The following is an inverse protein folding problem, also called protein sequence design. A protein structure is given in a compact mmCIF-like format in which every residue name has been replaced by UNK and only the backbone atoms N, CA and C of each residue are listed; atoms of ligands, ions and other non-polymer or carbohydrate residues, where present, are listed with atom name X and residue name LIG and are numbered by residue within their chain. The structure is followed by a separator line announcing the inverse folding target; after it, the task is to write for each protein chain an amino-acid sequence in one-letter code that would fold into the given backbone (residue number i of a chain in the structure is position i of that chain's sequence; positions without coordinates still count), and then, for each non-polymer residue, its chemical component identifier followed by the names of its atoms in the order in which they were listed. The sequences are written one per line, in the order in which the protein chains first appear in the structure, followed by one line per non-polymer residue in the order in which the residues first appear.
data_IF_969344264660
#
_entry.id   IF_969344264660
#
_cell.length_a   1.000
_cell.length_b   1.000
_cell.length_c   1.000
_cell.angle_alpha   90.00
_cell.angle_beta   90.00
_cell.angle_gamma   90.00
#
_symmetry.space_group_name_H-M   'P 1'
#
loop_
_entity.id
_entity.type
_entity.pdbx_description
1 polymer ?
#
# COMPACT_ATOMS: atom_id res chain seq x y z
N UNK A 1 -2.19 3.65 13.13
CA UNK A 1 -2.58 5.01 14.20
C UNK A 1 -1.15 5.50 14.83
N UNK A 2 -1.52 6.02 15.61
CA UNK A 2 -0.50 7.14 16.20
C UNK A 2 0.04 5.90 16.79
N UNK A 3 -0.10 5.05 17.84
CA UNK A 3 0.65 3.71 18.30
C UNK A 3 1.70 2.98 17.31
N UNK A 4 1.10 2.56 16.64
CA UNK A 4 1.84 1.69 15.48
C UNK A 4 3.13 2.95 14.90
N UNK A 5 2.57 4.08 14.69
CA UNK A 5 3.71 5.03 14.39
C UNK A 5 5.03 5.14 15.53
N UNK A 6 4.67 5.36 16.32
CA UNK A 6 5.38 5.44 17.59
C UNK A 6 6.67 3.89 17.57
N UNK A 7 5.64 2.82 17.65
CA UNK A 7 6.21 1.69 18.12
C UNK A 7 7.35 1.57 17.02
N UNK A 8 6.94 1.58 15.58
CA UNK A 8 7.74 1.59 14.24
C UNK A 8 8.96 3.11 14.63
N UNK A 9 8.83 3.49 14.66
CA UNK A 9 10.21 5.12 15.14
C UNK A 9 11.05 4.59 16.14
N UNK A 10 10.51 3.87 16.94
CA UNK A 10 11.32 3.46 18.35
C UNK A 10 11.70 1.90 18.09
N UNK A 11 11.26 1.15 16.57
CA UNK A 11 12.05 0.11 16.47
C UNK A 11 11.57 -1.18 17.14
N UNK A 12 10.39 -0.86 17.71
CA UNK A 12 9.68 -1.58 18.61
C UNK A 12 8.08 -2.43 18.66
N UNK A 13 8.02 -2.59 17.08
CA UNK A 13 6.82 -3.15 16.56
C UNK A 13 7.60 -4.95 16.49
N UNK A 14 6.70 -5.50 17.12
CA UNK A 14 6.65 -7.04 16.50
C UNK A 14 5.88 -7.67 15.40
N UNK A 15 6.39 -8.25 14.63
CA UNK A 15 6.02 -8.97 13.30
C UNK A 15 5.73 -10.16 13.52
N UNK A 16 4.55 -10.69 12.95
CA UNK A 16 4.46 -12.09 13.03
C UNK A 16 5.18 -12.44 11.38
N UNK A 17 6.20 -12.56 11.00
CA UNK A 17 6.78 -13.31 9.63
C UNK A 17 6.14 -14.75 9.21
N UNK A 18 5.38 -14.16 7.75
CA UNK A 18 5.05 -15.81 7.03
C UNK A 18 5.47 -15.74 5.56
N UNK A 19 5.58 -16.65 5.26
CA UNK A 19 5.56 -16.40 3.23
C UNK A 19 4.29 -15.86 2.88
N UNK A 20 4.43 -15.05 1.83
CA UNK A 20 3.27 -14.63 1.03
C UNK A 20 3.91 -14.82 -0.88
N UNK A 21 2.10 -15.40 -0.89
CA UNK A 21 2.23 -15.58 -3.03
C UNK A 21 1.85 -14.40 -2.83
N UNK A 22 2.52 -13.24 -3.81
CA UNK A 22 2.05 -12.22 -4.06
C UNK A 22 0.89 -11.85 -5.31
N UNK A 23 1.12 -12.72 -6.15
CA UNK A 23 -0.48 -12.96 -7.08
C UNK A 23 -1.58 -13.35 -6.42
N UNK A 24 -1.78 -14.51 -5.45
CA UNK A 24 -3.02 -14.88 -4.50
C UNK A 24 -3.03 -13.90 -3.79
N UNK A 25 -2.23 -12.86 -2.83
CA UNK A 25 -2.47 -12.05 -2.30
C UNK A 25 -3.05 -11.04 -3.02
N UNK A 26 -2.73 -10.44 -4.36
CA UNK A 26 -3.63 -9.65 -5.09
C UNK A 26 -4.43 -9.54 -5.49
N UNK A 27 -5.03 -10.87 -5.48
CA UNK A 27 -7.04 -11.42 -5.89
C UNK A 27 -7.08 -11.15 -4.51
N UNK A 28 -7.25 -11.59 -3.53
CA UNK A 28 -8.08 -11.25 -2.15
C UNK A 28 -7.78 -9.87 -1.57
N UNK A 29 -6.97 -8.86 -1.62
CA UNK A 29 -6.80 -7.49 -1.80
C UNK A 29 -8.00 -7.14 -2.45
N UNK A 30 -7.89 -7.32 -3.75
CA UNK A 30 -9.14 -6.68 -4.61
C UNK A 30 -10.44 -6.98 -4.10
N UNK A 31 -11.04 -8.40 -3.95
CA UNK A 31 -12.27 -8.48 -3.08
C UNK A 31 -12.22 -7.66 -1.29
N UNK A 32 -11.22 -7.61 -1.36
CA UNK A 32 -11.76 -6.74 0.24
C UNK A 32 -11.27 -5.43 0.09
N UNK A 33 -10.58 -4.54 -0.88
CA UNK A 33 -11.32 -3.11 -1.03
C UNK A 33 -12.88 -3.16 -1.45
N UNK A 34 -13.00 -3.98 -2.40
CA UNK A 34 -14.30 -3.90 -2.70
C UNK A 34 -15.82 -3.87 -1.87
N UNK A 35 -15.30 -4.57 -0.55
CA UNK A 35 -15.97 -4.99 0.51
C UNK A 35 -15.84 -3.74 1.40
N UNK A 36 -14.67 -3.63 1.52
CA UNK A 36 -14.71 -2.63 2.51
C UNK A 36 -15.17 -0.73 1.88
N UNK A 37 -15.01 -0.60 0.97
CA UNK A 37 -15.81 0.93 0.09
C UNK A 37 -17.09 0.87 -0.16
N UNK A 38 -17.37 -0.22 -0.17
CA UNK A 38 -18.82 -1.08 -0.10
C UNK A 38 -19.52 -0.06 -1.73
N UNK A 39 -18.36 -0.12 -2.41
CA UNK A 39 -18.49 0.22 -4.14
C UNK A 39 -17.68 1.34 -4.58
N UNK A 40 -17.69 2.25 -3.30
CA UNK A 40 -17.06 3.62 -3.40
C UNK A 40 -15.45 3.90 -4.21
N UNK A 41 -14.73 2.61 -4.20
CA UNK A 41 -13.53 2.63 -4.89
C UNK A 41 -13.15 1.80 -5.76
N UNK A 42 -13.14 2.22 -6.88
CA UNK A 42 -13.08 0.98 -8.56
C UNK A 42 -11.95 1.03 -7.98
N UNK A 43 -11.42 -0.21 -7.89
CA UNK A 43 -9.50 -0.65 -7.84
C UNK A 43 -9.72 -1.15 -9.44
N UNK A 44 -8.57 -0.81 -10.26
CA UNK A 44 -8.16 -1.58 -11.25
C UNK A 44 -7.09 -2.13 -11.15
N UNK A 45 -6.71 -3.55 -10.77
CA UNK A 45 -5.58 -3.93 -10.13
C UNK A 45 -4.69 -4.69 -11.25
N UNK A 46 -3.47 -4.53 -11.95
CA UNK A 46 -2.80 -5.38 -12.76
C UNK A 46 -1.97 -6.08 -12.22
N UNK A 47 -1.84 -6.77 -11.92
CA UNK A 47 -0.94 -7.84 -11.36
C UNK A 47 0.41 -8.97 -11.94
N UNK A 48 1.17 -8.85 -12.13
CA UNK A 48 2.48 -9.50 -12.88
C UNK A 48 3.17 -9.52 -11.54
N UNK A 49 2.80 -10.74 -11.10
CA UNK A 49 3.68 -11.18 -9.99
C UNK A 49 4.61 -12.50 -10.20
N UNK A 50 3.93 -13.01 -11.40
CA UNK A 50 4.11 -14.53 -11.70
C UNK A 50 4.14 -15.64 -10.17
N UNK A 51 5.63 -16.03 -9.64
CA UNK A 51 6.08 -16.84 -8.75
C UNK A 51 6.15 -16.36 -7.38
N UNK A 52 6.39 -14.88 -7.86
CA UNK A 52 6.92 -13.96 -6.48
C UNK A 52 6.41 -14.49 -5.10
N UNK A 53 7.43 -14.36 -4.17
CA UNK A 53 7.10 -14.71 -2.43
C UNK A 53 7.57 -13.39 -2.15
N UNK A 54 7.11 -12.90 -0.99
CA UNK A 54 7.34 -12.32 0.19
C UNK A 54 7.29 -12.89 1.02
N UNK A 55 8.51 -12.49 2.04
CA UNK A 55 8.47 -12.98 3.72
C UNK A 55 8.12 -11.11 4.53
N UNK A 56 6.79 -11.64 4.82
CA UNK A 56 6.21 -10.07 5.70
C UNK A 56 5.17 -10.47 6.89
N UNK A 57 4.60 -9.12 7.79
CA UNK A 57 3.63 -9.83 8.53
C UNK A 57 2.49 -9.08 7.26
N UNK A 58 1.74 -10.56 6.66
CA UNK A 58 0.60 -10.08 6.24
C UNK A 58 -0.45 -9.15 6.30
N UNK A 59 -0.70 -9.46 7.82
CA UNK A 59 -1.36 -8.33 8.37
C UNK A 59 -1.31 -6.77 8.20
N UNK A 60 -0.07 -6.58 8.67
CA UNK A 60 0.84 -5.74 8.54
C UNK A 60 0.22 -5.15 6.84
N UNK A 61 1.41 -5.68 6.28
CA UNK A 61 1.39 -5.26 5.07
C UNK A 61 0.15 -5.13 3.95
N UNK A 62 -0.61 -6.04 4.34
CA UNK A 62 -2.14 -5.65 3.99
C UNK A 62 -2.79 -4.00 4.24
N UNK A 63 -2.70 -4.02 5.49
CA UNK A 63 -3.26 -2.74 5.80
C UNK A 63 -2.44 -1.70 5.46
N UNK A 64 -1.23 -1.67 5.43
CA UNK A 64 -0.49 -0.23 4.41
C UNK A 64 -0.84 -0.29 3.59
N UNK A 65 -0.73 -1.24 2.59
CA UNK A 65 -1.50 -1.20 1.16
C UNK A 65 -3.38 -1.02 0.78
N UNK A 66 -3.75 -0.91 2.30
CA UNK A 66 -5.11 -1.08 2.06
C UNK A 66 -5.13 0.62 2.63
N UNK A 67 -4.76 0.95 3.50
CA UNK A 67 -4.29 2.51 3.55
C UNK A 67 -4.68 3.45 2.47
N UNK A 68 -3.24 3.01 1.57
CA UNK A 68 -3.19 3.70 0.38
C UNK A 68 -4.18 3.63 -0.56
N UNK A 69 -4.99 2.51 -0.49
CA UNK A 69 -6.35 2.50 -1.45
C UNK A 69 -7.65 3.08 -0.74
N UNK A 70 -7.93 2.87 0.61
CA UNK A 70 -8.90 3.14 1.06
C UNK A 70 -9.29 4.69 2.21
N UNK A 71 -8.29 5.33 2.16
CA UNK A 71 -8.39 6.58 3.22
C UNK A 71 -8.43 8.01 2.08
N UNK A 72 -9.59 8.99 2.80
CA UNK A 72 -10.21 8.38 3.75
C UNK A 72 -12.02 7.95 3.92
N UNK A 73 -12.08 6.53 4.44
CA UNK A 73 -12.65 5.40 4.28
C UNK A 73 -14.33 6.13 4.24
N UNK A 74 -14.06 7.06 4.64
CA UNK A 74 -15.49 7.75 4.83
C UNK A 74 -15.67 8.90 3.87
N UNK A 75 -15.10 9.21 2.88
CA UNK A 75 -15.42 9.72 1.49
C UNK A 75 -16.50 9.09 0.55
N UNK A 76 -17.36 9.44 0.51
CA UNK A 76 -18.60 8.42 -0.32
C UNK A 76 -18.35 8.68 -1.98
N UNK A 77 -17.74 9.48 -2.05
CA UNK A 77 -17.17 10.35 -3.48
C UNK A 77 -16.40 8.96 -4.24
N UNK A 78 -17.46 8.10 -5.30
CA UNK A 78 -16.72 7.32 -6.15
C UNK A 78 -15.23 7.79 -6.56
N UNK A 79 -14.62 6.65 -6.33
CA UNK A 79 -12.87 7.10 -6.78
C UNK A 79 -12.53 6.11 -7.60
N UNK A 80 -11.57 6.32 -8.95
CA UNK A 80 -11.00 5.12 -9.67
C UNK A 80 -9.57 5.35 -9.29
N UNK A 81 -9.11 4.15 -8.80
CA UNK A 81 -7.86 4.00 -8.45
C UNK A 81 -7.39 3.00 -9.30
N UNK A 82 -5.94 2.77 -9.88
CA UNK A 82 -5.27 1.93 -10.56
C UNK A 82 -4.13 1.35 -9.76
N UNK A 83 -3.87 0.48 -9.72
CA UNK A 83 -2.94 -0.45 -9.18
C UNK A 83 -1.82 -0.97 -9.89
N UNK A 84 -0.95 -1.16 -10.36
CA UNK A 84 -0.08 -1.74 -11.02
C UNK A 84 1.04 -2.45 -10.19
N UNK A 85 1.31 -3.91 -10.32
CA UNK A 85 2.63 -4.37 -9.50
C UNK A 85 2.74 -5.29 -10.17
N UNK A 86 4.27 -5.27 -10.43
CA UNK A 86 5.11 -6.41 -11.09
C UNK A 86 6.20 -7.43 -10.45
N UNK A 87 6.69 -7.99 -10.90
CA UNK A 87 8.45 -8.36 -10.29
C UNK A 87 9.22 -8.42 -10.96
N UNK A 88 10.09 -7.69 -10.60
CA UNK A 88 11.48 -7.86 -10.74
C UNK A 88 12.19 -8.57 -10.10
N UNK A 89 12.62 -9.33 -11.55
CA UNK A 89 13.69 -10.54 -11.03
C UNK A 89 15.25 -10.18 -10.86
N UNK A 90 15.74 -9.43 -11.89
CA UNK A 90 16.66 -8.76 -11.74
C UNK A 90 17.04 -7.89 -10.15
N UNK A 91 16.16 -7.53 -10.09
CA UNK A 91 16.27 -6.44 -8.68
C UNK A 91 16.00 -7.70 -7.41
N UNK A 92 15.00 -8.28 -7.86
CA UNK A 92 14.63 -9.41 -6.83
C UNK A 92 13.32 -8.64 -5.76
N UNK A 93 12.79 -7.72 -6.29
CA UNK A 93 11.82 -7.01 -5.67
C UNK A 93 10.29 -7.38 -6.56
N UNK A 94 9.44 -6.59 -6.13
CA UNK A 94 7.70 -6.07 -6.37
C UNK A 94 8.24 -5.02 -6.49
N UNK A 95 7.51 -4.10 -7.42
CA UNK A 95 7.27 -2.36 -7.35
C UNK A 95 5.80 -2.06 -7.83
N UNK A 96 5.22 -1.47 -7.57
CA UNK A 96 4.07 -1.34 -7.49
C UNK A 96 3.94 0.28 -7.42
N UNK A 97 2.68 0.85 -8.36
CA UNK A 97 2.35 1.70 -8.66
C UNK A 97 0.98 1.86 -8.23
N UNK A 98 0.35 2.91 -7.63
CA UNK A 98 -0.78 3.24 -7.65
C UNK A 98 -0.99 4.81 -7.41
N UNK A 99 -1.72 4.60 -8.65
CA UNK A 99 -2.28 5.84 -9.51
C UNK A 99 -3.59 6.52 -8.47
N UNK A 100 -3.92 7.75 -8.57
CA UNK A 100 -4.93 8.54 -7.91
C UNK A 100 -5.51 7.55 -6.63
N UNK A 101 -4.55 7.69 -5.76
CA UNK A 101 -4.28 6.76 -4.48
C UNK A 101 -4.88 8.23 -3.56
N UNK A 102 -6.15 7.49 -3.00
CA UNK A 102 -6.70 9.20 -1.81
C UNK A 102 -5.87 9.27 -1.04
N UNK A 103 -4.63 8.56 -0.47
CA UNK A 103 -4.05 8.68 0.79
C UNK A 103 -3.02 9.73 0.21
N UNK A 104 -2.73 9.90 -1.22
CA UNK A 104 -1.47 11.02 -1.40
C UNK A 104 -2.65 12.13 -1.66
N UNK A 105 -3.48 12.11 -1.63
CA UNK A 105 -4.54 13.22 -2.36
C UNK A 105 -4.49 14.42 -1.11
N UNK A 106 -4.06 15.81 -2.38
CA UNK A 106 -3.68 17.22 -1.00
C UNK A 106 -4.99 17.49 -0.87
N UNK A 107 -5.84 17.19 -1.24
CA UNK A 107 -7.71 17.62 -0.66
C UNK A 107 -8.06 17.12 0.46
N UNK A 108 -7.30 15.96 0.72
CA UNK A 108 -7.60 15.40 2.02
C UNK A 108 -6.53 15.52 2.83
N UNK A 109 -6.23 16.74 2.89
CA UNK A 109 -4.69 17.29 4.13
C UNK A 109 -4.87 17.02 5.23
N UNK A 110 -4.84 16.30 6.06
CA UNK A 110 -4.87 16.04 7.57
C UNK A 110 -4.01 15.34 8.58
N UNK A 111 -4.27 15.61 9.20
CA UNK A 111 -2.89 15.19 10.04
C UNK A 111 -2.98 13.54 10.26
N UNK A 112 -3.82 13.11 10.17
CA UNK A 112 -3.95 11.52 10.29
C UNK A 112 -3.59 10.62 8.93
N UNK A 113 -3.87 12.04 8.16
CA UNK A 113 -3.28 11.42 6.61
C UNK A 113 -1.25 11.79 6.27
N UNK A 114 -1.03 12.73 7.30
CA UNK A 114 0.42 12.54 7.23
C UNK A 114 0.92 11.26 8.13
N UNK A 115 0.21 11.10 9.26
CA UNK A 115 0.40 9.80 10.24
C UNK A 115 0.41 8.54 9.47
N UNK A 116 -0.70 8.46 8.69
CA UNK A 116 -0.37 7.26 7.96
C UNK A 116 0.78 7.38 6.81
N UNK A 117 0.95 8.35 6.21
CA UNK A 117 1.92 8.20 5.39
C UNK A 117 3.40 7.85 5.47
N UNK A 118 3.62 8.35 6.51
CA UNK A 118 4.78 8.00 7.38
C UNK A 118 5.12 6.83 8.07
N UNK A 119 4.01 6.08 8.60
CA UNK A 119 3.15 4.53 8.87
C UNK A 119 4.14 3.75 7.56
N UNK A 120 3.52 4.04 6.84
CA UNK A 120 3.80 3.66 5.57
C UNK A 120 5.21 3.34 5.22
N UNK A 121 6.05 4.34 5.24
CA UNK A 121 7.49 5.04 4.86
C UNK A 121 8.63 4.11 5.88
N UNK A 122 7.78 4.34 7.38
CA UNK A 122 8.80 3.28 7.94
C UNK A 122 8.36 2.04 8.07
N UNK A 123 7.18 1.38 7.48
CA UNK A 123 7.05 0.03 7.14
C UNK A 123 8.28 -0.63 6.45
N UNK A 124 7.81 -0.07 5.14
CA UNK A 124 8.58 -0.38 3.93
C UNK A 124 10.54 -0.33 4.51
N UNK A 125 10.71 0.66 4.90
CA UNK A 125 12.26 0.99 4.92
C UNK A 125 12.62 -0.27 5.92
N UNK A 126 11.83 -0.59 6.84
CA UNK A 126 12.10 -1.52 7.87
C UNK A 126 12.33 -2.80 7.54
N UNK A 127 11.41 -3.26 5.91
CA UNK A 127 11.75 -4.28 5.35
C UNK A 127 12.19 -4.00 4.42
N UNK A 128 13.55 -2.85 4.44
CA UNK A 128 14.16 -2.89 3.03
C UNK A 128 13.71 -2.61 1.54
N UNK A 129 12.39 -2.17 1.51
CA UNK A 129 11.21 -1.48 0.44
C UNK A 129 12.02 -0.01 0.81
N UNK A 130 11.53 0.02 -0.35
CA UNK A 130 10.90 1.57 -0.54
C UNK A 130 9.80 2.59 -0.60
N UNK A 131 9.13 3.48 -0.32
CA UNK A 131 7.73 4.31 -0.09
C UNK A 131 8.10 5.92 -0.83
N UNK A 132 7.56 6.06 -1.84
CA UNK A 132 7.14 7.00 -2.03
C UNK A 132 6.13 7.99 -2.60
N UNK A 133 6.04 9.08 -2.21
CA UNK A 133 4.75 10.00 -3.33
C UNK A 133 4.96 10.95 -4.22
N UNK A 134 5.14 10.95 -5.09
CA UNK A 134 5.24 11.82 -6.24
C UNK A 134 3.76 12.86 -6.27
N UNK A 135 4.50 14.61 -6.29
CA UNK A 135 3.44 15.52 -5.84
C UNK A 135 2.42 15.08 -7.36
N UNK A 136 1.10 15.59 -7.02
CA UNK A 136 0.11 15.58 -7.81
C UNK A 136 0.36 16.40 -9.53
N UNK A 137 0.21 15.99 -10.23
CA UNK A 137 0.27 16.85 -11.71
C UNK A 137 -1.16 16.70 -11.92
N UNK A 138 -0.99 16.67 -13.49
CA UNK A 138 -2.18 16.61 -13.87
C UNK A 138 -2.57 15.17 -13.99
N UNK A 139 -2.26 14.21 -14.08
CA UNK A 139 -2.42 12.74 -14.06
C UNK A 139 -2.93 12.42 -12.56
N UNK A 140 -3.11 13.26 -11.33
CA UNK A 140 -2.96 12.68 -9.97
C UNK A 140 -1.92 12.53 -9.19
N UNK A 141 -2.68 12.36 -8.19
CA UNK A 141 -1.20 11.79 -7.37
C UNK A 141 -0.73 10.46 -7.41
N UNK A 142 0.33 9.83 -7.38
CA UNK A 142 0.75 8.39 -7.82
C UNK A 142 1.88 8.65 -6.41
N UNK A 143 1.49 6.92 -5.80
CA UNK A 143 2.44 6.36 -4.70
C UNK A 143 3.21 5.37 -5.40
N UNK A 144 4.43 5.08 -5.21
CA UNK A 144 5.12 4.41 -5.61
C UNK A 144 5.61 3.66 -4.34
N UNK A 145 5.40 2.04 -4.38
CA UNK A 145 6.59 1.51 -3.62
C UNK A 145 7.44 -0.10 -3.70
N UNK A 146 8.36 -0.42 -3.45
CA UNK A 146 8.87 -1.72 -3.75
C UNK A 146 9.18 -2.44 -2.42
N UNK A 147 9.15 -3.84 -2.43
CA UNK A 147 9.51 -4.90 -1.57
C UNK A 147 10.32 -6.17 -1.69
N UNK A 148 11.08 -6.46 -1.12
CA UNK A 148 12.14 -7.40 -1.29
C UNK A 148 11.22 -8.30 -1.85
N UNK A 149 11.57 -9.22 -2.23
CA UNK A 149 11.20 -10.75 -2.93
C UNK A 149 12.24 -12.20 -2.05
N UNK A 150 11.69 -12.85 -1.88
CA UNK A 150 12.31 -13.86 -1.04
C UNK A 150 13.50 -14.97 -1.95
#
# INVERSE_FOLDING_TARGET
NVLDLSRLEANMMKFQLQDCNVQEWCSELACLIQMRSEGSIHLELEADAGDATIHTDINRFTQMVSNMLLYPIECKKRRDVKMKLAYNTEAQNISCQIANSPLADPTFSSQKQFILQKTCHLFFEHFNGTFRIEEPNERGSVIYFTYPTK
#
